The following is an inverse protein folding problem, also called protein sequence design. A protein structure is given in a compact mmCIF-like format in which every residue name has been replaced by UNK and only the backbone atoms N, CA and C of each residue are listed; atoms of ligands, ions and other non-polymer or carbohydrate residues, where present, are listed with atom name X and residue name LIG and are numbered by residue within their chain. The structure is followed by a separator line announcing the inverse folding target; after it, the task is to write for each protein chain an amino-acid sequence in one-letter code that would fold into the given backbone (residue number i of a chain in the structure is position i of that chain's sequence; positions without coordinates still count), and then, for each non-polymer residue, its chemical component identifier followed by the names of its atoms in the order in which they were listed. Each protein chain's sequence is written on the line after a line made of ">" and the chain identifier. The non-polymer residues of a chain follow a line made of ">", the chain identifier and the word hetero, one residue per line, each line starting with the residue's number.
data_IF_800038016529
#
_entry.id   IF_800038016529
#
_cell.length_a   1.000
_cell.length_b   1.000
_cell.length_c   1.000
_cell.angle_alpha   90.00
_cell.angle_beta   90.00
_cell.angle_gamma   90.00
#
_symmetry.space_group_name_H-M   'P 1'
#
loop_
_entity.id
_entity.type
_entity.pdbx_description
1 polymer ?
#
# COMPACT_ATOMS: atom_id res chain seq x y z
N UNK A 1 -2.44 24.80 -13.19
CA UNK A 1 -1.95 23.31 -13.20
C UNK A 1 -2.67 22.71 -13.67
N UNK A 2 -1.98 21.11 -14.06
CA UNK A 2 -1.92 20.20 -14.58
C UNK A 2 -3.34 19.35 -13.41
N UNK A 3 -4.41 18.63 -13.89
CA UNK A 3 -4.95 17.74 -12.85
C UNK A 3 -4.24 16.41 -12.45
N UNK A 4 -3.99 16.02 -11.39
CA UNK A 4 -3.26 14.63 -10.66
C UNK A 4 -4.09 14.07 -10.57
N UNK A 5 -4.33 12.91 -11.07
CA UNK A 5 -4.93 11.54 -11.41
C UNK A 5 -4.55 10.56 -10.43
N UNK A 6 -4.70 10.20 -9.03
CA UNK A 6 -3.88 9.28 -8.43
C UNK A 6 -5.21 8.13 -8.37
N UNK A 7 -4.67 6.61 -7.99
CA UNK A 7 -5.51 5.56 -7.62
C UNK A 7 -4.94 4.93 -6.92
N UNK A 8 -5.69 4.41 -5.28
CA UNK A 8 -4.95 3.36 -4.47
C UNK A 8 -5.25 1.93 -5.24
N UNK A 9 -4.27 1.50 -4.87
CA UNK A 9 -4.45 -0.56 -6.27
C UNK A 9 -4.45 -1.67 -4.57
N UNK A 10 -5.65 -1.37 -4.25
CA UNK A 10 -6.10 -2.08 -3.07
C UNK A 10 -5.37 -3.38 -3.03
N UNK A 11 -5.08 -4.35 -3.90
CA UNK A 11 -4.66 -5.49 -3.94
C UNK A 11 -3.14 -5.28 -3.66
N UNK A 12 -2.40 -4.40 -4.50
CA UNK A 12 -1.20 -4.07 -4.26
C UNK A 12 -0.63 -4.03 -3.06
N UNK A 13 -1.64 -2.87 -2.55
CA UNK A 13 -1.89 -2.18 -1.02
C UNK A 13 -2.03 -3.32 0.07
N UNK A 14 -2.94 -3.96 -0.21
CA UNK A 14 -2.86 -5.75 0.36
C UNK A 14 -1.40 -6.50 0.50
N UNK A 15 -0.81 -6.74 -0.88
CA UNK A 15 0.39 -7.86 -0.51
C UNK A 15 1.17 -6.68 -0.07
N UNK A 16 1.55 -5.37 -0.01
CA UNK A 16 2.50 -4.93 0.75
C UNK A 16 2.15 -4.82 2.22
N UNK A 17 1.36 -4.82 2.77
CA UNK A 17 1.06 -4.99 4.26
C UNK A 17 1.66 -6.38 4.51
N UNK A 18 0.79 -7.69 3.78
CA UNK A 18 1.64 -9.05 3.97
C UNK A 18 3.03 -8.62 3.74
N UNK A 19 3.52 -7.70 2.73
CA UNK A 19 5.47 -7.54 3.17
C UNK A 19 5.86 -7.32 4.00
N UNK A 20 5.53 -5.96 4.81
CA UNK A 20 5.86 -5.23 5.96
C UNK A 20 5.42 -6.60 7.04
N UNK A 21 4.49 -6.88 7.30
CA UNK A 21 3.82 -7.79 8.46
C UNK A 21 5.47 -8.85 8.37
N UNK A 22 5.57 -9.82 7.53
CA UNK A 22 6.85 -10.77 7.72
C UNK A 22 8.05 -10.24 7.84
N UNK A 23 8.74 -9.02 6.74
CA UNK A 23 9.98 -8.10 6.88
C UNK A 23 9.88 -8.00 8.72
N UNK A 24 9.05 -7.80 9.12
CA UNK A 24 9.02 -7.72 11.08
C UNK A 24 8.33 -8.50 11.76
N UNK A 25 8.35 -10.02 11.34
CA UNK A 25 7.84 -11.15 11.80
C UNK A 25 6.95 -10.85 13.09
N UNK A 26 5.90 -10.27 12.04
CA UNK A 26 4.11 -9.95 12.42
C UNK A 26 3.80 -11.00 11.99
N UNK A 27 2.76 -11.40 13.37
CA UNK A 27 1.40 -12.29 12.80
C UNK A 27 0.32 -11.95 12.39
N UNK A 28 -0.75 -11.88 11.67
CA UNK A 28 -2.02 -11.06 11.96
C UNK A 28 -2.53 -11.20 13.23
N UNK A 29 -1.85 -12.43 13.91
CA UNK A 29 -2.56 -12.47 15.61
C UNK A 29 -1.96 -11.38 16.51
N UNK A 30 -0.96 -10.77 16.23
CA UNK A 30 -0.14 -9.72 17.15
C UNK A 30 -0.63 -8.36 16.46
N UNK A 31 -1.20 -7.94 15.11
CA UNK A 31 -1.38 -7.17 14.50
C UNK A 31 -3.34 -6.84 15.35
N UNK A 32 -4.12 -7.97 15.13
CA UNK A 32 -5.58 -7.97 16.07
C UNK A 32 -5.27 -7.98 17.38
N UNK A 33 -4.52 -7.91 17.93
CA UNK A 33 -3.93 -7.78 19.16
C UNK A 33 -3.73 -6.52 19.54
N UNK A 34 -2.95 -5.71 18.52
CA UNK A 34 -2.57 -4.34 18.60
C UNK A 34 -3.67 -3.50 18.20
N UNK A 35 -4.16 -4.13 17.75
CA UNK A 35 -5.79 -2.91 17.53
C UNK A 35 -6.53 -3.27 18.42
N UNK A 36 -6.43 -3.98 19.42
CA UNK A 36 -7.82 -4.17 20.63
C UNK A 36 -8.98 -5.55 19.56
N UNK A 37 -8.88 -6.03 18.53
CA UNK A 37 -9.72 -6.30 17.88
C UNK A 37 -10.14 -7.50 18.63
N UNK A 38 -11.61 -7.97 18.88
CA UNK A 38 -12.07 -9.41 19.09
C UNK A 38 -11.90 -10.43 17.81
N UNK A 39 -11.81 -10.12 16.70
CA UNK A 39 -11.38 -10.74 15.55
C UNK A 39 -10.60 -10.56 14.80
N UNK A 40 -9.58 -11.54 13.83
CA UNK A 40 -8.69 -10.85 12.76
C UNK A 40 -9.59 -10.27 11.11
N UNK A 41 -11.15 -10.62 11.49
CA UNK A 41 -11.32 -10.84 10.08
C UNK A 41 -11.40 -9.23 9.54
N UNK A 42 -10.83 -8.58 9.57
CA UNK A 42 -10.79 -6.92 8.55
C UNK A 42 -9.45 -7.25 8.18
N UNK A 43 -8.63 -7.49 9.30
CA UNK A 43 -6.78 -7.80 9.01
C UNK A 43 -6.63 -8.30 7.49
N UNK A 44 -7.46 -9.73 7.64
CA UNK A 44 -7.57 -10.66 6.36
C UNK A 44 -7.85 -9.90 5.08
N UNK A 45 -9.01 -9.12 4.93
CA UNK A 45 -9.43 -7.94 4.44
C UNK A 45 -8.97 -7.40 3.48
N UNK A 46 -7.52 -7.13 4.50
CA UNK A 46 -6.90 -5.72 3.97
C UNK A 46 -5.70 -6.91 3.14
N UNK A 47 -5.31 -7.58 3.55
CA UNK A 47 -4.26 -8.53 3.04
C UNK A 47 -4.98 -9.36 1.52
N UNK A 48 -5.76 -9.68 1.67
CA UNK A 48 -6.09 -10.08 0.63
C UNK A 48 -6.81 -9.24 -0.76
N UNK A 49 -6.71 -7.41 -0.34
CA UNK A 49 -7.06 -6.70 -1.35
C UNK A 49 -8.62 -6.18 -1.20
N UNK A 50 -9.65 -7.36 -0.61
CA UNK A 50 -10.83 -6.66 -0.71
C UNK A 50 -11.32 -5.81 0.11
N UNK A 51 -10.60 -4.50 1.28
CA UNK A 51 -10.97 -3.36 1.20
C UNK A 51 -9.33 -2.92 1.51
N UNK A 52 -9.38 -1.66 1.47
CA UNK A 52 -8.60 -0.75 2.90
C UNK A 52 -8.88 -0.60 4.01
N UNK A 53 -7.91 -0.54 4.88
CA UNK A 53 -7.97 -0.31 5.95
C UNK A 53 -8.64 1.26 6.06
N UNK A 54 -9.27 1.80 7.27
CA UNK A 54 -9.88 3.38 7.54
C UNK A 54 -8.81 4.19 7.37
N UNK A 55 -8.70 5.60 7.81
CA UNK A 55 -7.48 6.65 7.68
C UNK A 55 -7.04 6.00 9.36
N UNK A 56 -8.23 5.69 10.02
CA UNK A 56 -7.32 5.57 11.67
C UNK A 56 -6.97 4.46 11.57
N UNK A 57 -7.41 3.27 11.16
CA UNK A 57 -6.63 1.52 10.33
C UNK A 57 -5.02 1.99 10.53
N UNK A 58 -5.21 2.92 9.14
CA UNK A 58 -4.20 2.84 8.56
C UNK A 58 -2.77 3.78 9.16
N UNK A 59 -3.43 4.46 10.00
CA UNK A 59 -2.21 5.38 11.09
C UNK A 59 -1.98 4.27 12.27
N UNK A 60 -2.68 3.58 12.83
CA UNK A 60 -2.31 2.86 13.85
C UNK A 60 -1.39 1.42 13.15
N UNK A 61 -2.03 1.25 12.17
CA UNK A 61 -0.76 0.10 11.24
C UNK A 61 0.52 0.68 11.12
N UNK A 62 0.81 1.94 10.23
CA UNK A 62 1.94 2.64 10.67
C UNK A 62 2.89 2.86 11.88
N UNK A 63 2.39 2.96 12.99
CA UNK A 63 2.70 2.60 14.12
C UNK A 63 3.63 1.22 14.64
N UNK A 64 2.03 0.06 14.03
CA UNK A 64 2.71 -0.96 14.42
C UNK A 64 3.84 -1.75 13.80
N UNK A 65 3.99 -1.04 12.41
CA UNK A 65 4.74 -1.06 11.01
C UNK A 65 6.31 -0.34 11.35
N UNK A 66 6.28 0.67 11.92
CA UNK A 66 7.42 1.72 12.04
C UNK A 66 7.54 2.11 10.84
N UNK A 67 6.55 2.36 10.13
CA UNK A 67 6.40 2.91 8.46
C UNK A 67 5.65 4.05 8.25
N UNK A 68 5.72 5.17 7.70
CA UNK A 68 4.92 6.16 6.97
C UNK A 68 3.42 5.44 5.94
N UNK A 69 2.49 6.06 6.87
CA UNK A 69 1.36 5.44 5.40
C UNK A 69 1.72 5.14 3.85
N UNK A 70 2.34 6.34 3.54
CA UNK A 70 2.49 6.46 2.21
C UNK A 70 3.79 5.38 1.44
N UNK A 71 4.15 4.96 2.79
CA UNK A 71 5.37 3.45 2.47
C UNK A 71 4.38 2.10 2.63
N UNK A 72 3.10 2.10 2.96
CA UNK A 72 2.22 1.24 2.96
C UNK A 72 1.31 1.45 1.69
N UNK A 73 0.99 2.52 1.10
CA UNK A 73 -0.20 2.45 0.20
C UNK A 73 0.62 2.02 -1.36
N UNK A 74 -0.24 1.56 -2.17
CA UNK A 74 0.73 1.38 -3.74
C UNK A 74 -0.21 2.46 -4.14
N UNK A 75 0.06 3.73 -5.20
CA UNK A 75 -0.32 4.36 -5.89
C UNK A 75 0.12 4.12 -6.98
N UNK A 76 -1.00 4.10 -8.22
CA UNK A 76 -0.97 4.65 -9.82
C UNK A 76 -1.05 5.83 -9.78
N UNK A 77 0.07 6.63 -10.75
CA UNK A 77 -0.26 7.45 -11.11
C UNK A 77 -1.12 7.98 -12.86
N UNK A 78 -2.04 8.32 -13.23
CA UNK A 78 -3.00 8.34 -14.59
C UNK A 78 -2.30 9.38 -15.50
N UNK A 79 -1.07 9.82 -15.95
CA UNK A 79 -0.85 11.06 -16.96
C UNK A 79 -1.70 11.21 -18.04
N UNK A 80 -2.26 12.54 -18.30
CA UNK A 80 -3.08 12.39 -19.29
C UNK A 80 -1.96 13.19 -20.72
N UNK A 81 -1.09 11.79 -21.30
CA UNK A 81 -0.65 12.18 -22.62
C UNK A 81 -0.44 11.19 -23.36
N UNK A 82 -1.42 10.07 -23.91
CA UNK A 82 -1.17 9.76 -25.48
C UNK A 82 -0.35 8.71 -25.73
N UNK A 83 0.46 8.35 -24.61
CA UNK A 83 1.40 7.14 -24.68
C UNK A 83 1.01 5.90 -23.51
N UNK A 84 0.91 5.12 -23.63
CA UNK A 84 0.32 4.08 -22.77
C UNK A 84 1.22 3.59 -20.95
N UNK A 85 2.11 4.68 -20.44
CA UNK A 85 2.77 4.40 -18.99
C UNK A 85 1.94 4.27 -18.30
N UNK A 86 1.53 3.29 -17.77
CA UNK A 86 0.75 3.26 -16.36
C UNK A 86 1.65 2.59 -15.57
N UNK A 87 2.55 3.63 -14.68
CA UNK A 87 3.81 3.52 -13.55
C UNK A 87 3.09 2.83 -12.35
N UNK A 88 3.38 1.68 -12.23
CA UNK A 88 3.06 1.51 -10.70
C UNK A 88 4.08 2.37 -9.85
N UNK A 89 3.81 3.32 -8.87
CA UNK A 89 4.50 3.85 -7.98
C UNK A 89 4.77 2.92 -6.59
N UNK A 90 5.64 2.94 -6.38
CA UNK A 90 6.30 2.01 -5.14
C UNK A 90 6.33 3.59 -4.53
N UNK A 91 6.40 3.08 -2.72
CA UNK A 91 6.85 4.11 -2.06
C UNK A 91 8.16 3.77 -1.46
N UNK A 92 9.05 4.64 -1.42
CA UNK A 92 10.40 4.40 -1.10
C UNK A 92 11.25 4.22 -2.19
N UNK A 93 10.78 4.05 -2.72
CA UNK A 93 11.77 4.30 -4.34
C UNK A 93 11.90 5.80 -4.91
N UNK A 94 13.03 6.08 -4.96
CA UNK A 94 12.91 7.66 -5.69
C UNK A 94 12.43 7.03 -7.00
N UNK A 95 11.86 8.22 -7.68
CA UNK A 95 11.26 8.00 -9.05
C UNK A 95 12.21 6.83 -10.01
N UNK A 96 11.53 5.66 -9.94
CA UNK A 96 11.72 5.00 -11.76
C UNK A 96 11.17 5.68 -12.70
N UNK A 97 12.01 6.80 -13.06
CA UNK A 97 11.10 7.29 -14.18
C UNK A 97 12.38 6.43 -14.99
N UNK A 98 11.31 5.85 -15.92
CA UNK A 98 11.74 5.52 -17.45
C UNK A 98 13.05 5.47 -17.67
N UNK A 99 13.72 4.29 -17.69
CA UNK A 99 14.85 4.03 -18.34
C UNK A 99 14.86 2.48 -18.76
N UNK A 100 14.10 1.83 -19.30
CA UNK A 100 14.20 0.48 -19.84
C UNK A 100 13.94 1.08 -21.28
N UNK A 101 14.52 1.93 -22.23
CA UNK A 101 15.09 1.18 -23.65
C UNK A 101 13.91 0.68 -24.44
N UNK A 102 13.82 1.50 -25.25
CA UNK A 102 14.42 1.47 -26.31
C UNK A 102 15.44 0.83 -26.62
N UNK A 103 15.05 -0.55 -27.29
CA UNK A 103 15.64 -1.63 -28.12
C UNK A 103 14.56 -1.67 -29.60
#
# INVERSE_FOLDING_TARGET
>A
MKPVYLSIQTEATGNRIRRLLQERGLTVRDVQTAYGFEYPQAVYKWLSGSSLPSLDNMVILSRILHTSIEDILVVEEHTEAGNSSSGIVYPGAVLFFIKLSVE
#
